data_IF_713107342286
#
_entry.id   IF_713107342286
#
_cell.length_a   1.000
_cell.length_b   1.000
_cell.length_c   1.000
_cell.angle_alpha   90.00
_cell.angle_beta   90.00
_cell.angle_gamma   90.00
#
_symmetry.space_group_name_H-M   'P 1'
#
loop_
_entity.id
_entity.type
_entity.pdbx_description
1 polymer ?
#
# COMPACT_ATOMS: atom_id res chain seq x y z
N UNK A 1 2.83 -4.96 1.12
CA UNK A 1 2.03 -5.15 2.01
C UNK A 1 0.83 -6.18 2.27
N UNK A 2 0.29 -5.75 0.88
CA UNK A 2 -0.86 -6.57 -0.11
C UNK A 2 -0.57 -8.28 -0.38
N UNK A 3 0.67 -8.39 -0.75
CA UNK A 3 1.49 -9.69 -1.31
C UNK A 3 1.44 -10.53 0.32
N UNK A 4 1.93 -10.13 1.48
CA UNK A 4 2.12 -10.59 2.12
C UNK A 4 1.06 -10.90 3.16
N UNK A 5 -0.13 -10.22 3.12
CA UNK A 5 -1.16 -10.40 3.85
C UNK A 5 -1.91 -11.49 2.58
N UNK A 6 -1.76 -11.79 1.73
CA UNK A 6 -2.12 -12.96 1.06
C UNK A 6 -1.57 -14.03 1.09
N UNK A 7 -0.10 -13.99 0.98
CA UNK A 7 0.34 -15.02 1.65
C UNK A 7 0.07 -15.54 2.57
N UNK A 8 -0.20 -14.97 3.92
CA UNK A 8 -0.72 -15.50 4.90
C UNK A 8 -1.58 -15.75 5.31
N UNK A 9 -2.85 -15.79 4.60
CA UNK A 9 -3.85 -16.18 4.56
C UNK A 9 -4.31 -17.82 4.49
N UNK A 10 -5.33 -18.33 5.06
CA UNK A 10 -5.81 -19.92 4.46
C UNK A 10 -5.48 -20.12 3.11
N UNK A 11 -6.59 -19.21 2.48
CA UNK A 11 -6.81 -19.28 1.31
C UNK A 11 -5.57 -19.00 0.22
N UNK A 12 -4.96 -17.94 0.68
CA UNK A 12 -3.64 -17.69 -0.21
C UNK A 12 -2.65 -19.39 0.10
N UNK A 13 -3.04 -19.93 1.15
CA UNK A 13 -2.34 -21.35 1.15
C UNK A 13 -3.16 -22.50 0.07
N UNK A 14 -4.48 -21.93 0.41
CA UNK A 14 -4.71 -23.44 -0.51
C UNK A 14 -4.46 -23.32 -1.99
N UNK A 15 -4.70 -21.83 -2.40
CA UNK A 15 -4.13 -21.36 -3.61
C UNK A 15 -2.73 -21.56 -4.31
N UNK A 16 -1.83 -21.26 -3.78
CA UNK A 16 -0.65 -22.13 -4.29
C UNK A 16 -0.55 -23.77 -3.84
N UNK A 17 -0.82 -23.96 -3.08
CA UNK A 17 -0.92 -25.96 -2.81
C UNK A 17 -1.86 -26.57 -4.45
N UNK A 18 -2.60 -25.44 -4.79
CA UNK A 18 -3.28 -26.24 -5.89
C UNK A 18 -2.47 -25.88 -7.29
N UNK A 19 -2.08 -24.67 -7.33
CA UNK A 19 -1.09 -24.13 -8.77
C UNK A 19 -0.17 -23.67 -8.10
N UNK A 20 0.66 -23.96 -7.42
CA UNK A 20 2.40 -23.52 -7.19
C UNK A 20 2.85 -22.95 -8.62
N UNK A 21 2.53 -23.02 -9.58
CA UNK A 21 2.94 -22.35 -11.24
C UNK A 21 2.35 -21.20 -11.51
N UNK A 22 1.35 -21.48 -11.17
CA UNK A 22 -0.03 -19.66 -11.60
C UNK A 22 0.23 -19.18 -10.25
N UNK A 23 0.10 -19.49 -9.19
CA UNK A 23 -0.12 -18.59 -8.25
C UNK A 23 1.05 -17.33 -7.88
N UNK A 24 2.44 -16.79 -8.29
CA UNK A 24 2.61 -15.45 -7.98
C UNK A 24 2.23 -14.72 -8.89
N UNK A 25 1.83 -15.12 -10.44
CA UNK A 25 1.45 -14.49 -11.35
C UNK A 25 0.34 -13.78 -10.78
N UNK A 26 -0.35 -15.00 -10.55
CA UNK A 26 -2.33 -14.32 -10.05
C UNK A 26 -2.01 -13.67 -8.97
N UNK A 27 -1.28 -13.48 -7.99
CA UNK A 27 -1.12 -12.73 -6.79
C UNK A 27 -0.57 -11.37 -7.62
N UNK A 28 0.46 -11.60 -8.26
CA UNK A 28 0.49 -10.32 -8.53
C UNK A 28 -0.38 -9.48 -9.38
N UNK A 29 -1.26 -10.22 -10.25
CA UNK A 29 -1.91 -9.53 -11.08
C UNK A 29 -3.24 -9.16 -10.05
N UNK A 30 -3.37 -9.44 -8.51
CA UNK A 30 -4.52 -9.25 -7.94
C UNK A 30 -4.17 -7.76 -7.04
N UNK A 31 -3.29 -8.06 -6.71
CA UNK A 31 -2.23 -6.62 -6.47
C UNK A 31 -2.22 -5.22 -6.94
N UNK A 32 -1.44 -5.81 -8.52
CA UNK A 32 -1.83 -5.16 -9.43
C UNK A 32 -3.30 -3.76 -9.94
N UNK A 33 -4.32 -4.86 -9.88
CA UNK A 33 -5.86 -4.19 -10.13
C UNK A 33 -6.11 -3.78 -8.67
N UNK A 34 -5.86 -4.19 -7.46
CA UNK A 34 -5.98 -3.11 -5.94
C UNK A 34 -5.34 -1.98 -6.20
N UNK A 35 -4.23 -1.73 -6.79
CA UNK A 35 -3.43 -0.36 -6.96
C UNK A 35 -3.89 0.40 -7.72
N UNK A 36 -4.81 -0.57 -8.95
CA UNK A 36 -5.50 0.30 -9.88
C UNK A 36 -6.87 0.87 -9.29
N UNK A 37 -7.30 0.32 -8.85
CA UNK A 37 -8.88 0.64 -7.61
C UNK A 37 -8.36 1.84 -6.83
N UNK A 38 -7.21 1.42 -5.96
CA UNK A 38 -7.07 2.27 -5.11
C UNK A 38 -6.02 3.29 -4.58
N UNK A 39 -5.04 3.18 -6.06
CA UNK A 39 -3.88 3.88 -5.66
C UNK A 39 -4.30 5.78 -5.48
N UNK A 40 -5.33 6.24 -6.07
CA UNK A 40 -6.17 7.67 -5.52
C UNK A 40 -5.86 7.78 -4.36
N UNK A 41 -6.83 6.80 -4.01
CA UNK A 41 -7.32 7.09 -2.67
C UNK A 41 -5.99 6.98 -1.67
N UNK A 42 -5.14 6.07 -1.93
CA UNK A 42 -3.67 5.95 -1.23
C UNK A 42 -3.03 7.27 -1.12
N UNK A 43 -2.84 7.86 -2.42
CA UNK A 43 -2.45 9.04 -2.69
C UNK A 43 -2.83 10.38 -1.99
N UNK A 44 -4.29 10.24 -1.98
CA UNK A 44 -4.94 11.48 -1.39
C UNK A 44 -4.78 11.26 -0.06
N UNK A 45 -4.22 9.88 0.46
CA UNK A 45 -4.08 9.49 2.47
C UNK A 45 -2.69 10.31 2.60
N UNK A 46 -1.93 9.92 1.75
CA UNK A 46 -0.58 10.13 1.81
C UNK A 46 -0.09 11.81 1.82
N UNK A 47 -1.38 12.70 0.99
CA UNK A 47 -0.78 14.16 0.95
C UNK A 47 -1.55 14.37 2.23
N UNK A 48 -2.70 14.01 2.53
CA UNK A 48 -3.24 14.58 3.76
C UNK A 48 -2.57 14.23 5.10
N UNK A 49 -2.31 13.13 5.21
CA UNK A 49 -0.86 12.91 6.07
C UNK A 49 -0.21 13.39 6.38
N UNK A 50 0.98 14.31 5.39
CA UNK A 50 1.76 14.98 4.88
C UNK A 50 1.34 16.86 5.49
N UNK A 51 0.28 16.69 5.10
CA UNK A 51 -0.55 18.00 5.37
C UNK A 51 -0.78 18.28 6.53
N UNK A 52 -1.37 17.41 7.20
CA UNK A 52 -1.88 17.51 8.78
C UNK A 52 -0.50 17.24 10.44
N UNK A 53 0.46 16.69 9.89
CA UNK A 53 1.36 16.40 10.38
C UNK A 53 2.56 16.97 10.41
N UNK A 54 2.78 18.03 9.30
CA UNK A 54 4.03 19.11 8.98
C UNK A 54 3.30 20.63 8.96
N UNK A 55 3.85 21.34 9.08
CA UNK A 55 3.92 22.80 8.86
C UNK A 55 3.76 22.99 7.49
N UNK A 56 3.24 24.22 6.84
CA UNK A 56 4.01 24.97 5.45
C UNK A 56 5.50 25.06 5.45
N UNK A 57 6.57 25.67 6.12
CA UNK A 57 8.04 25.23 6.47
C UNK A 57 8.34 24.51 6.89
N UNK A 58 8.00 23.20 7.41
CA UNK A 58 8.29 22.13 6.78
C UNK A 58 8.36 21.32 5.88
N UNK A 59 6.82 21.28 5.11
CA UNK A 59 6.60 20.84 3.63
C UNK A 59 7.72 21.58 2.55
N UNK A 60 8.14 22.79 3.05
CA UNK A 60 9.38 23.47 2.10
C UNK A 60 10.74 22.78 2.51
N UNK A 61 10.90 22.73 3.68
CA UNK A 61 12.04 21.75 3.98
C UNK A 61 11.88 20.91 3.36
N UNK A 62 11.02 20.11 3.42
CA UNK A 62 11.17 18.61 2.92
C UNK A 62 11.19 18.47 1.21
N UNK A 63 10.83 19.90 0.72
CA UNK A 63 10.77 19.87 -0.90
C UNK A 63 12.38 20.51 -1.44
N UNK A 64 12.76 20.71 -0.23
CA UNK A 64 14.07 21.11 -0.78
C UNK A 64 15.21 19.89 -0.27
N UNK A 65 14.62 19.38 1.01
CA UNK A 65 15.89 17.50 1.01
C UNK A 65 15.42 17.14 -0.21
N UNK A 66 14.33 16.56 -0.74
CA UNK A 66 13.64 15.72 -1.90
C UNK A 66 14.79 15.98 -2.92
N UNK A 67 14.43 17.77 -3.61
CA UNK A 67 15.57 17.96 -4.58
C UNK A 67 17.21 18.05 -4.61
N UNK A 68 17.38 17.86 -3.25
CA UNK A 68 18.94 17.83 -2.79
C UNK A 68 19.27 16.37 -2.60
N UNK A 69 18.54 15.24 -2.63
CA UNK A 69 18.38 13.95 -2.62
C UNK A 69 19.16 13.67 -1.17
N UNK A 70 19.14 14.74 -0.01
CA UNK A 70 18.86 14.51 1.44
C UNK A 70 18.15 13.23 2.28
N UNK A 71 18.54 12.32 2.20
CA UNK A 71 17.73 11.06 2.53
C UNK A 71 17.75 11.18 4.00
N UNK A 72 18.66 12.23 5.10
CA UNK A 72 18.18 11.83 6.44
C UNK A 72 17.53 12.73 6.82
N UNK A 73 16.87 14.25 5.99
CA UNK A 73 16.13 14.98 6.28
C UNK A 73 14.70 14.51 5.71
N UNK A 74 14.67 13.71 4.58
CA UNK A 74 13.23 13.09 4.03
C UNK A 74 13.35 12.33 5.42
N UNK A 75 13.74 11.43 5.78
CA UNK A 75 14.01 10.13 6.71
C UNK A 75 13.20 10.75 7.97
N UNK A 76 13.43 11.60 8.73
CA UNK A 76 13.03 12.21 10.13
C UNK A 76 11.39 13.02 9.63
N UNK A 77 11.48 13.62 8.38
CA UNK A 77 10.05 13.73 8.04
C UNK A 77 8.74 12.46 7.93
N UNK A 78 9.47 11.45 7.30
CA UNK A 78 8.81 10.38 7.11
C UNK A 78 8.49 9.49 8.32
N UNK A 79 9.32 9.69 8.88
CA UNK A 79 9.32 8.77 10.47
C UNK A 79 7.99 9.58 11.21
N UNK A 80 7.82 11.11 10.94
CA UNK A 80 6.84 11.53 11.82
C UNK A 80 5.16 11.09 10.96
N UNK A 81 4.90 11.22 9.68
CA UNK A 81 4.03 11.30 8.67
C UNK A 81 3.61 9.90 9.01
N UNK A 82 4.77 8.73 9.37
CA UNK A 82 4.39 7.22 9.26
C UNK A 82 3.23 6.59 9.83
N UNK A 83 3.03 7.10 11.34
CA UNK A 83 1.74 7.00 11.91
C UNK A 83 0.65 7.49 11.77
N UNK A 84 0.23 8.55 10.87
CA UNK A 84 -0.83 9.18 10.57
C UNK A 84 -1.42 8.81 9.57
N UNK A 85 0.06 8.44 8.37
CA UNK A 85 -0.01 7.57 7.46
C UNK A 85 -1.15 6.20 7.49
N UNK A 86 -0.74 5.58 8.62
CA UNK A 86 -0.63 4.17 9.06
C UNK A 86 -2.54 4.09 9.66
N UNK A 87 -2.59 4.73 10.18
CA UNK A 87 -4.02 5.41 11.15
C UNK A 87 -4.52 5.80 9.34
N UNK A 88 -4.80 6.55 8.83
CA UNK A 88 -5.68 6.96 7.58
C UNK A 88 -5.58 5.52 6.43
N UNK A 89 -4.62 5.04 5.98
CA UNK A 89 -4.58 4.37 5.11
C UNK A 89 -5.50 2.65 5.54
N UNK A 90 -5.30 2.42 6.94
CA UNK A 90 -5.47 1.32 7.90
C UNK A 90 -7.08 0.49 6.83
N UNK A 91 -7.84 1.11 6.89
CA UNK A 91 -9.31 0.97 6.78
C UNK A 91 -8.99 0.68 4.99
N UNK A 92 -8.38 1.27 4.17
CA UNK A 92 -7.92 1.08 2.96
C UNK A 92 -7.19 -0.02 2.57
N UNK A 93 -6.32 -0.55 2.97
CA UNK A 93 -5.12 -1.82 3.48
C UNK A 93 -6.13 -2.90 3.46
N UNK A 94 -6.79 -2.71 4.79
CA UNK A 94 -7.84 -3.81 5.09
C UNK A 94 -8.98 -4.23 3.96
N UNK A 95 -9.44 -3.31 3.53
CA UNK A 95 -10.58 -3.35 2.11
C UNK A 95 -9.45 -3.92 0.55
N UNK A 96 -8.26 -3.59 0.73
CA UNK A 96 -7.79 -3.92 -0.58
C UNK A 96 -6.81 -5.27 0.06
N UNK A 97 -6.84 -5.61 0.53
CA UNK A 97 -6.43 -6.89 1.23
C UNK A 97 -7.34 -8.07 1.03
N UNK A 98 -8.60 -7.52 1.72
CA UNK A 98 -9.72 -8.55 1.57
C UNK A 98 -9.84 -9.08 -0.09
N UNK A 99 -10.12 -7.83 -0.89
CA UNK A 99 -10.30 -7.89 -2.38
C UNK A 99 -8.91 -8.93 -3.62
N UNK A 100 -7.87 -8.77 -3.10
CA UNK A 100 -6.47 -9.45 -3.33
C UNK A 100 -6.59 -10.41 -3.08
N UNK A 101 -6.98 -11.23 -1.53
CA UNK A 101 -7.31 -13.04 -1.43
C UNK A 101 -8.49 -13.74 -1.72
N UNK A 102 -9.88 -12.13 -2.82
CA UNK A 102 -11.05 -12.87 -3.26
C UNK A 102 -10.69 -12.92 -4.13
N UNK A 103 -9.71 -12.45 -5.11
CA UNK A 103 -8.94 -12.14 -6.58
C UNK A 103 -8.44 -13.41 -6.90
N UNK A 104 -7.66 -13.53 -5.94
CA UNK A 104 -6.60 -14.79 -6.02
C UNK A 104 -7.28 -16.19 -5.90
N UNK A 105 -7.85 -16.17 -4.94
CA UNK A 105 -9.17 -16.86 -4.90
C UNK A 105 -9.98 -17.34 -6.27
N UNK A 106 -10.61 -16.52 -7.06
CA UNK A 106 -11.44 -16.98 -7.82
C UNK A 106 -11.29 -16.76 -9.22
N UNK A 107 -9.73 -16.10 -9.43
CA UNK A 107 -8.81 -15.95 -10.39
C UNK A 107 -9.47 -15.24 -11.37
N UNK A 108 -10.30 -14.12 -11.09
CA UNK A 108 -10.95 -12.90 -11.71
C UNK A 108 -10.77 -11.70 -10.74
N UNK A 109 -11.18 -10.47 -11.16
CA UNK A 109 -11.10 -9.36 -11.07
C UNK A 109 -12.42 -8.74 -9.43
N UNK A 110 -12.23 -8.64 -8.18
CA UNK A 110 -13.24 -8.68 -7.70
C UNK A 110 -14.15 -7.10 -8.41
N UNK A 111 -15.37 -7.39 -8.54
CA UNK A 111 -16.42 -6.59 -8.66
C UNK A 111 -16.34 -5.33 -7.77
#
# INVERSE_FOLDING_TARGET
>A
MLTNVAKSTVTGKMVAEKDPAGFEKRLSSAVDHALDRHGGQWDDNLAQAYSDTLTKEELMSLCAAMNENDKASFGRFAERVGPDMKSKSAPLLQKAGVEVVKELFEGQPAK
#
